data_IF_794736895996
#
_entry.id   IF_794736895996
#
_cell.length_a   1.000
_cell.length_b   1.000
_cell.length_c   1.000
_cell.angle_alpha   90.00
_cell.angle_beta   90.00
_cell.angle_gamma   90.00
#
_symmetry.space_group_name_H-M   'P 1'
#
loop_
_entity.id
_entity.type
_entity.pdbx_description
1 polymer ?
#
# COMPACT_ATOMS: atom_id res chain seq x y z
N UNK A 1 -2.42 -18.20 14.37
CA UNK A 1 -3.22 -19.25 14.60
C UNK A 1 -4.15 -19.40 13.96
N UNK A 2 -5.03 -20.13 12.66
CA UNK A 2 -5.87 -19.60 11.78
C UNK A 2 -6.35 -20.96 12.50
N UNK A 3 -7.81 -21.01 12.63
CA UNK A 3 -8.69 -21.90 12.93
C UNK A 3 -9.72 -21.92 11.77
N UNK A 4 -9.96 -23.07 11.13
CA UNK A 4 -10.84 -23.48 10.27
C UNK A 4 -12.05 -24.01 10.85
N UNK A 5 -13.04 -23.97 10.61
CA UNK A 5 -13.88 -24.59 11.10
C UNK A 5 -15.08 -24.99 9.72
N UNK A 6 -15.38 -26.47 9.48
CA UNK A 6 -16.12 -27.17 8.81
C UNK A 6 -17.71 -26.46 9.06
N UNK A 7 -18.63 -26.08 8.27
CA UNK A 7 -19.74 -25.71 8.33
C UNK A 7 -20.43 -27.15 7.57
N UNK A 8 -21.16 -27.53 8.53
CA UNK A 8 -21.71 -29.27 7.66
C UNK A 8 -22.80 -29.10 7.68
N UNK A 9 -23.20 -29.31 6.00
CA UNK A 9 -24.67 -30.05 6.04
C UNK A 9 -24.58 -30.46 4.37
N UNK A 10 -25.11 -31.74 3.75
CA UNK A 10 -24.93 -32.55 2.78
C UNK A 10 -25.29 -30.85 1.17
N UNK A 11 -24.36 -31.21 0.08
CA UNK A 11 -24.81 -30.81 -0.83
C UNK A 11 -24.63 -29.80 -2.14
N UNK A 12 -23.27 -29.36 -2.78
CA UNK A 12 -23.15 -29.24 -4.60
C UNK A 12 -23.51 -27.82 -4.36
N UNK A 13 -22.38 -27.69 -5.72
CA UNK A 13 -21.93 -26.36 -6.35
C UNK A 13 -23.15 -25.80 -7.23
N UNK A 14 -23.01 -24.88 -7.78
CA UNK A 14 -21.83 -24.83 -9.32
C UNK A 14 -21.19 -23.11 -9.28
N UNK A 15 -20.47 -23.45 -10.74
CA UNK A 15 -19.61 -22.73 -11.40
C UNK A 15 -19.99 -21.59 -12.15
N UNK A 16 -19.12 -20.57 -12.21
CA UNK A 16 -18.64 -20.01 -13.85
C UNK A 16 -17.83 -18.85 -13.99
N UNK A 17 -17.17 -19.47 -15.24
CA UNK A 17 -16.22 -18.59 -16.17
C UNK A 17 -15.58 -17.48 -15.98
N UNK A 18 -14.53 -17.21 -16.81
CA UNK A 18 -13.22 -16.21 -16.99
C UNK A 18 -13.79 -15.10 -17.31
N UNK A 19 -12.81 -13.88 -17.28
CA UNK A 19 -12.56 -12.90 -17.98
C UNK A 19 -11.12 -12.45 -18.96
N UNK A 20 -11.48 -11.86 -19.96
CA UNK A 20 -10.54 -11.51 -20.39
C UNK A 20 -9.27 -9.87 -20.40
N UNK A 21 -8.05 -9.79 -20.83
CA UNK A 21 -7.34 -9.00 -20.77
C UNK A 21 -6.84 -7.94 -21.53
N UNK A 22 -6.69 -7.00 -21.28
CA UNK A 22 -6.40 -5.60 -22.04
C UNK A 22 -4.95 -5.73 -22.16
N UNK A 23 -4.69 -5.03 -23.64
CA UNK A 23 -3.75 -4.70 -24.38
C UNK A 23 -2.87 -3.44 -24.22
N UNK A 24 -1.40 -3.74 -25.07
CA UNK A 24 -0.64 -2.65 -24.37
C UNK A 24 -0.18 -1.65 -25.82
N UNK A 25 -0.05 -0.70 -25.90
CA UNK A 25 0.30 0.24 -26.60
C UNK A 25 1.58 1.49 -26.27
N UNK A 26 2.10 1.61 -27.21
CA UNK A 26 3.89 1.88 -26.53
C UNK A 26 4.65 3.46 -27.17
N UNK A 27 5.68 3.52 -26.45
CA UNK A 27 6.37 4.88 -26.31
C UNK A 27 6.96 5.90 -27.76
N UNK A 28 6.72 6.70 -27.77
CA UNK A 28 7.18 7.32 -29.12
C UNK A 28 8.39 8.44 -28.49
N UNK A 29 9.94 7.95 -29.18
CA UNK A 29 11.02 8.85 -28.74
C UNK A 29 10.96 9.61 -29.89
N UNK A 30 11.25 11.36 -30.01
CA UNK A 30 11.50 11.98 -31.44
C UNK A 30 13.01 13.03 -30.72
N UNK A 31 13.72 12.76 -31.62
CA UNK A 31 14.52 14.69 -31.49
C UNK A 31 15.10 14.59 -33.51
N UNK A 32 14.71 15.12 -33.82
CA UNK A 32 15.30 16.46 -34.63
C UNK A 32 14.97 15.87 -36.37
N UNK A 33 15.31 17.05 -37.04
CA UNK A 33 15.81 18.38 -36.77
C UNK A 33 15.47 19.71 -38.10
N UNK A 34 15.45 20.53 -37.77
CA UNK A 34 15.54 21.44 -39.05
C UNK A 34 14.21 22.60 -39.24
N UNK A 35 14.59 24.21 -39.06
CA UNK A 35 13.66 25.53 -39.58
C UNK A 35 14.34 25.80 -40.56
N UNK A 36 13.72 26.24 -41.57
CA UNK A 36 14.06 26.87 -42.96
C UNK A 36 13.07 28.79 -42.27
N UNK A 37 14.23 29.77 -42.91
CA UNK A 37 14.44 31.26 -42.47
C UNK A 37 13.24 32.15 -43.24
N UNK A 38 13.19 33.05 -42.58
CA UNK A 38 12.62 34.55 -42.99
C UNK A 38 12.87 35.69 -42.47
N UNK A 39 13.71 36.56 -43.70
CA UNK A 39 14.29 37.73 -43.41
C UNK A 39 13.53 38.79 -43.27
N UNK A 40 14.71 39.92 -43.12
CA UNK A 40 14.43 41.36 -42.31
C UNK A 40 15.39 41.94 -42.38
N UNK A 41 16.01 43.52 -43.10
CA UNK A 41 16.87 43.66 -43.96
C UNK A 41 18.42 44.13 -42.91
N UNK A 42 19.54 43.55 -43.53
CA UNK A 42 20.43 43.38 -43.17
C UNK A 42 21.43 44.17 -42.77
N UNK A 43 21.14 45.36 -42.83
CA UNK A 43 22.62 46.55 -43.27
C UNK A 43 22.32 47.69 -41.75
N UNK A 44 21.47 47.90 -41.26
CA UNK A 44 20.83 48.90 -40.19
C UNK A 44 21.16 47.90 -38.91
N UNK A 45 20.52 46.71 -38.68
CA UNK A 45 21.10 45.72 -37.53
C UNK A 45 22.20 45.75 -37.68
N UNK A 46 23.26 45.14 -38.50
CA UNK A 46 24.14 44.33 -38.70
C UNK A 46 25.54 45.72 -37.73
N UNK A 47 25.18 46.95 -37.80
CA UNK A 47 26.29 47.78 -37.74
C UNK A 47 25.98 48.03 -36.03
N UNK A 48 24.39 48.19 -35.98
CA UNK A 48 24.45 47.74 -34.48
C UNK A 48 24.43 46.80 -33.83
N UNK A 49 24.30 45.77 -34.41
CA UNK A 49 24.84 44.36 -33.51
C UNK A 49 26.54 44.76 -33.53
N UNK A 50 27.01 44.98 -34.22
CA UNK A 50 28.59 45.09 -34.20
C UNK A 50 29.21 46.12 -32.86
N UNK A 51 28.35 47.27 -32.59
CA UNK A 51 28.51 47.93 -31.57
C UNK A 51 28.27 47.56 -30.43
N UNK A 52 27.32 46.75 -30.90
CA UNK A 52 26.81 46.11 -29.10
C UNK A 52 27.55 44.93 -28.80
N UNK A 53 27.92 44.17 -29.97
CA UNK A 53 28.75 43.06 -29.84
C UNK A 53 30.41 43.89 -29.70
N UNK A 54 31.01 44.70 -29.86
CA UNK A 54 32.36 45.47 -29.37
C UNK A 54 31.81 45.84 -28.41
N UNK A 55 31.01 46.19 -28.08
CA UNK A 55 30.90 46.80 -26.49
C UNK A 55 30.61 46.18 -25.54
N UNK A 56 30.29 45.10 -25.80
CA UNK A 56 29.96 43.53 -25.14
C UNK A 56 31.41 43.23 -24.85
N UNK A 57 32.11 42.83 -25.85
CA UNK A 57 33.46 42.45 -26.26
C UNK A 57 34.24 43.24 -25.37
N UNK A 58 33.82 44.48 -25.35
CA UNK A 58 35.09 45.49 -24.22
C UNK A 58 34.81 45.34 -22.67
N UNK A 59 33.28 45.26 -22.44
CA UNK A 59 33.04 45.29 -20.52
C UNK A 59 33.47 43.75 -21.01
N UNK A 60 33.11 42.40 -21.36
CA UNK A 60 33.45 41.23 -21.62
C UNK A 60 34.91 41.43 -21.14
N UNK A 61 35.90 41.87 -21.83
CA UNK A 61 37.24 42.27 -21.71
C UNK A 61 37.57 42.74 -20.35
N UNK A 62 37.50 43.48 -20.15
CA UNK A 62 37.21 44.23 -18.98
C UNK A 62 36.82 43.21 -17.52
N UNK A 63 35.88 43.02 -18.09
CA UNK A 63 35.53 41.98 -16.64
C UNK A 63 36.23 40.84 -17.11
N UNK A 64 36.51 39.96 -17.41
CA UNK A 64 37.58 39.24 -17.77
C UNK A 64 39.12 39.70 -17.20
N UNK A 65 39.42 40.63 -17.22
CA UNK A 65 40.88 41.02 -16.88
C UNK A 65 40.64 41.28 -15.38
N UNK A 66 39.55 42.21 -14.36
CA UNK A 66 39.30 42.20 -13.19
C UNK A 66 39.07 40.56 -12.89
N UNK A 67 38.46 40.00 -13.38
CA UNK A 67 37.93 38.81 -13.08
C UNK A 67 39.57 37.56 -12.92
N UNK A 68 40.45 37.88 -13.44
CA UNK A 68 41.88 37.21 -13.48
C UNK A 68 42.56 37.82 -12.39
N UNK A 69 42.48 39.36 -12.09
CA UNK A 69 43.32 39.86 -11.17
C UNK A 69 43.31 39.43 -9.77
N UNK A 70 44.54 38.83 -9.34
CA UNK A 70 45.05 37.62 -7.95
C UNK A 70 44.06 38.33 -6.96
N UNK A 71 43.94 39.36 -6.64
CA UNK A 71 42.89 39.46 -5.45
C UNK A 71 41.46 39.15 -5.45
N UNK A 72 41.11 39.40 -6.91
CA UNK A 72 39.45 38.84 -7.19
C UNK A 72 39.24 37.51 -7.10
N UNK A 73 40.62 36.85 -7.43
CA UNK A 73 40.64 35.46 -7.81
C UNK A 73 40.59 35.11 -5.87
N UNK A 74 41.31 35.60 -5.11
CA UNK A 74 41.41 34.76 -3.58
C UNK A 74 39.79 35.21 -2.82
N UNK A 75 39.60 36.09 -3.41
CA UNK A 75 37.90 36.86 -2.72
C UNK A 75 37.34 35.65 -3.24
N UNK A 76 37.16 34.75 -4.67
CA UNK A 76 36.43 33.98 -4.77
C UNK A 76 36.54 32.65 -4.37
N UNK A 77 37.80 32.17 -4.49
CA UNK A 77 38.11 31.21 -3.75
C UNK A 77 37.90 31.22 -2.31
N UNK A 78 37.94 32.07 -1.29
CA UNK A 78 37.46 32.48 0.13
C UNK A 78 35.87 32.60 -0.19
N UNK A 79 34.99 32.77 -0.95
CA UNK A 79 33.61 32.80 -1.16
C UNK A 79 32.87 31.65 -1.72
N UNK A 80 33.67 30.48 -2.13
CA UNK A 80 33.30 29.80 -2.87
C UNK A 80 33.93 28.73 -1.52
N UNK A 81 34.56 29.00 -0.72
CA UNK A 81 35.36 28.21 0.44
C UNK A 81 34.20 28.36 1.54
N UNK A 82 34.01 29.43 1.62
CA UNK A 82 32.75 29.78 2.73
C UNK A 82 31.35 29.30 2.62
N UNK A 83 30.44 29.33 1.26
CA UNK A 83 29.27 28.89 0.38
C UNK A 83 29.60 27.19 0.84
N UNK A 84 30.63 26.48 0.22
CA UNK A 84 30.56 25.22 0.81
C UNK A 84 30.58 24.83 2.20
N UNK A 85 31.23 25.95 2.81
CA UNK A 85 31.56 25.48 3.84
C UNK A 85 30.07 25.42 4.86
N UNK A 86 29.60 26.62 4.35
CA UNK A 86 27.81 27.03 5.11
C UNK A 86 27.23 25.83 4.82
N UNK A 87 26.96 25.46 3.40
CA UNK A 87 26.09 24.30 2.72
C UNK A 87 26.09 23.24 2.78
N UNK A 88 27.85 22.62 3.09
CA UNK A 88 28.10 21.23 3.43
C UNK A 88 27.50 20.47 5.03
N UNK A 89 27.92 21.35 6.05
CA UNK A 89 27.22 21.19 7.08
C UNK A 89 25.33 20.41 7.69
N UNK A 90 24.76 21.39 6.85
CA UNK A 90 23.47 21.09 6.90
C UNK A 90 23.21 20.73 6.23
N UNK A 91 23.73 20.07 4.72
CA UNK A 91 23.47 19.23 3.83
C UNK A 91 24.00 18.04 4.53
N UNK A 92 24.91 17.76 5.00
CA UNK A 92 25.29 16.39 5.79
C UNK A 92 24.59 16.29 6.64
N UNK A 93 24.11 16.62 7.44
CA UNK A 93 23.39 16.53 8.52
C UNK A 93 21.68 15.95 7.99
N UNK A 94 21.39 16.45 6.96
CA UNK A 94 19.89 15.93 6.35
C UNK A 94 20.11 14.84 5.40
N UNK A 95 21.34 14.56 4.44
CA UNK A 95 21.93 13.16 3.91
C UNK A 95 21.77 12.52 4.99
N UNK A 96 22.52 12.16 5.97
CA UNK A 96 22.24 11.34 6.74
C UNK A 96 20.92 11.10 7.17
N UNK A 97 19.97 11.92 7.62
CA UNK A 97 18.81 11.72 8.49
C UNK A 97 18.21 11.01 7.48
N UNK A 98 18.07 11.97 6.05
CA UNK A 98 17.36 11.43 4.76
C UNK A 98 18.15 10.04 4.66
N UNK A 99 19.44 8.83 4.89
CA UNK A 99 19.73 7.97 4.79
C UNK A 99 19.24 6.70 5.72
N UNK A 100 19.43 7.56 7.22
CA UNK A 100 18.47 6.43 8.07
C UNK A 100 16.73 6.38 7.63
N UNK A 101 16.12 7.16 7.54
CA UNK A 101 15.11 6.90 7.18
C UNK A 101 14.85 6.76 6.12
N UNK A 102 15.51 6.57 4.61
CA UNK A 102 15.33 5.55 3.68
C UNK A 102 15.66 4.05 3.98
N UNK A 103 16.73 4.10 5.31
CA UNK A 103 16.86 2.77 4.99
C UNK A 103 16.25 2.07 6.56
N UNK A 104 15.49 2.46 7.20
CA UNK A 104 14.59 2.27 8.03
C UNK A 104 13.30 2.11 7.45
N UNK A 105 12.88 3.01 6.40
CA UNK A 105 11.49 3.11 5.77
C UNK A 105 11.67 1.29 4.67
N UNK A 106 13.09 1.18 3.82
CA UNK A 106 13.61 -0.34 3.06
C UNK A 106 13.06 -1.34 3.95
N UNK A 107 13.26 -0.98 5.40
CA UNK A 107 13.44 -2.56 6.16
C UNK A 107 12.08 -2.46 6.09
N UNK A 108 11.16 -1.85 6.50
CA UNK A 108 9.72 -1.53 7.03
C UNK A 108 8.51 -2.35 5.90
N UNK A 109 9.41 -1.72 4.49
CA UNK A 109 8.30 -2.13 2.67
C UNK A 109 9.05 -3.31 2.40
N UNK A 110 10.02 -3.94 2.96
CA UNK A 110 10.82 -5.12 2.46
C UNK A 110 10.24 -6.19 3.39
N UNK A 111 9.36 -6.21 4.18
CA UNK A 111 8.34 -7.19 5.42
C UNK A 111 7.29 -7.89 4.20
N UNK A 112 7.62 -9.06 4.13
CA UNK A 112 6.47 -9.79 3.81
C UNK A 112 4.74 -9.94 4.24
N UNK A 113 3.90 -9.44 3.80
CA UNK A 113 2.22 -9.25 4.47
C UNK A 113 1.97 -10.90 4.75
N UNK A 114 2.35 -12.00 4.19
CA UNK A 114 1.76 -13.25 4.94
C UNK A 114 2.55 -14.04 5.70
N UNK A 115 3.89 -13.50 5.80
CA UNK A 115 4.83 -14.54 6.55
C UNK A 115 5.44 -13.47 7.63
N UNK A 116 5.78 -13.22 8.64
CA UNK A 116 6.04 -12.34 9.53
C UNK A 116 7.26 -13.07 10.55
N UNK A 117 8.28 -12.38 10.92
CA UNK A 117 9.36 -12.32 11.79
C UNK A 117 9.49 -12.01 13.28
N UNK A 118 8.61 -13.24 14.06
CA UNK A 118 8.65 -13.01 15.44
C UNK A 118 9.69 -12.97 15.92
N UNK A 119 10.05 -11.92 17.29
CA UNK A 119 11.16 -12.50 18.26
C UNK A 119 10.72 -12.96 19.62
N UNK A 120 11.08 -14.23 19.53
CA UNK A 120 10.97 -14.65 20.90
C UNK A 120 11.12 -13.98 22.16
N UNK A 121 10.77 -14.24 23.39
CA UNK A 121 11.29 -13.97 24.50
C UNK A 121 12.64 -14.20 24.66
N UNK A 122 12.94 -15.25 24.32
CA UNK A 122 14.39 -15.61 24.83
C UNK A 122 15.44 -15.32 23.08
N UNK A 123 14.82 -14.16 22.67
CA UNK A 123 15.68 -13.29 21.27
C UNK A 123 15.79 -14.45 19.74
N UNK A 124 15.01 -14.99 20.14
CA UNK A 124 15.24 -15.76 19.11
C UNK A 124 14.55 -16.06 17.80
N UNK A 125 14.78 -15.36 16.43
CA UNK A 125 14.16 -15.03 15.17
C UNK A 125 13.39 -16.29 14.71
N UNK A 126 12.41 -16.19 14.78
CA UNK A 126 11.19 -17.51 14.14
C UNK A 126 10.61 -16.46 12.97
N UNK A 127 10.18 -17.52 11.66
CA UNK A 127 9.36 -17.26 10.79
C UNK A 127 7.95 -17.80 11.36
N UNK A 128 7.21 -17.20 11.26
CA UNK A 128 5.76 -17.67 11.45
C UNK A 128 4.99 -17.39 10.24
N UNK A 129 4.55 -18.39 9.52
CA UNK A 129 3.76 -19.05 8.59
C UNK A 129 2.77 -19.55 8.10
N UNK A 130 1.86 -19.42 9.36
CA UNK A 130 0.62 -20.03 9.51
C UNK A 130 -0.59 -19.51 8.35
N UNK A 131 -0.16 -18.19 7.71
CA UNK A 131 -1.13 -17.98 7.15
C UNK A 131 -0.87 -18.86 5.11
N UNK A 132 0.10 -18.97 5.04
CA UNK A 132 0.54 -19.35 4.20
C UNK A 132 -0.18 -21.54 4.17
N UNK A 133 0.70 -21.86 5.38
CA UNK A 133 -0.06 -23.33 6.03
C UNK A 133 -1.35 -23.52 5.56
N UNK A 134 -2.34 -22.69 6.40
CA UNK A 134 -3.93 -22.77 6.16
C UNK A 134 -4.58 -22.76 5.06
N UNK A 135 -3.69 -21.31 4.08
CA UNK A 135 -4.44 -21.23 2.58
C UNK A 135 -3.74 -23.23 2.22
N UNK A 136 -2.66 -23.22 2.45
CA UNK A 136 -2.44 -24.69 1.78
C UNK A 136 -3.10 -26.31 2.28
N UNK A 137 -3.71 -25.87 3.20
CA UNK A 137 -4.06 -27.04 3.82
C UNK A 137 -6.06 -26.60 3.18
N UNK A 138 -6.43 -25.65 3.25
CA UNK A 138 -7.69 -25.20 2.91
C UNK A 138 -7.50 -26.04 1.19
N UNK A 139 -6.79 -26.01 0.36
CA UNK A 139 -6.49 -26.19 -0.95
C UNK A 139 -6.51 -27.59 -0.95
N UNK A 140 -5.56 -28.72 -0.13
CA UNK A 140 -5.14 -29.60 -0.31
C UNK A 140 -6.18 -31.14 0.30
N UNK A 141 -7.31 -30.04 1.76
CA UNK A 141 -8.17 -31.36 2.18
C UNK A 141 -9.47 -30.74 2.27
N UNK A 142 -9.91 -29.78 1.21
CA UNK A 142 -11.50 -29.54 1.21
C UNK A 142 -11.81 -29.69 -0.59
N UNK A 143 -12.75 -29.64 -0.71
CA UNK A 143 -13.09 -30.25 -2.28
C UNK A 143 -12.81 -28.65 -3.48
N UNK A 144 -12.89 -28.85 -4.53
CA UNK A 144 -12.73 -27.59 -5.07
C UNK A 144 -13.94 -26.50 -5.11
N UNK A 145 -15.02 -27.05 -4.99
CA UNK A 145 -16.12 -26.17 -5.17
C UNK A 145 -16.75 -25.83 -4.22
N UNK A 146 -15.90 -26.34 -2.65
CA UNK A 146 -15.95 -25.77 -1.49
C UNK A 146 -16.24 -24.24 -1.02
N UNK A 147 -17.23 -23.49 -0.66
CA UNK A 147 -17.29 -22.08 0.13
C UNK A 147 -16.53 -21.80 1.10
N UNK A 148 -16.01 -20.98 1.05
CA UNK A 148 -15.12 -20.81 2.43
C UNK A 148 -15.83 -18.82 2.70
N UNK A 149 -15.99 -18.94 3.82
CA UNK A 149 -16.63 -17.86 4.48
C UNK A 149 -15.15 -17.15 5.30
N UNK A 150 -14.92 -16.01 5.41
CA UNK A 150 -13.80 -15.23 5.80
C UNK A 150 -14.41 -13.54 6.21
N UNK A 151 -13.87 -13.10 6.72
CA UNK A 151 -13.69 -11.99 6.94
C UNK A 151 -13.38 -11.10 5.23
N UNK A 152 -13.98 -9.96 4.68
CA UNK A 152 -13.68 -9.35 3.60
C UNK A 152 -12.35 -9.14 3.27
N UNK A 153 -11.36 -8.81 4.20
CA UNK A 153 -9.49 -8.70 3.88
C UNK A 153 -9.08 -9.49 3.37
N UNK A 154 -9.43 -10.81 3.62
CA UNK A 154 -8.67 -12.10 3.26
C UNK A 154 -9.52 -12.82 1.92
N UNK A 155 -10.37 -12.23 1.54
CA UNK A 155 -11.00 -13.00 0.24
C UNK A 155 -10.42 -13.15 -1.21
N UNK A 156 -9.83 -12.16 -1.10
CA UNK A 156 -8.89 -12.62 -2.40
C UNK A 156 -7.18 -13.56 -2.00
N UNK A 157 -7.01 -13.31 -0.61
CA UNK A 157 -5.64 -14.38 -0.84
C UNK A 157 -6.37 -15.67 -0.73
N UNK A 158 -7.70 -15.75 -0.20
CA UNK A 158 -7.92 -17.25 -0.50
C UNK A 158 -8.16 -17.70 -1.56
N UNK A 159 -8.63 -17.08 -2.53
CA UNK A 159 -9.13 -17.42 -3.86
C UNK A 159 -7.38 -17.36 -4.65
N UNK A 160 -6.97 -16.30 -4.55
CA UNK A 160 -5.88 -16.85 -5.02
C UNK A 160 -4.80 -17.95 -4.66
N UNK A 161 -4.33 -18.17 -3.53
CA UNK A 161 -3.23 -18.76 -2.64
C UNK A 161 -4.27 -20.43 -2.65
N UNK A 162 -5.37 -20.51 -1.46
CA UNK A 162 -5.99 -21.48 -1.52
C UNK A 162 -7.06 -22.10 -2.58
N UNK A 163 -7.09 -21.44 -4.17
CA UNK A 163 -7.85 -21.83 -4.92
C UNK A 163 -9.18 -22.47 -4.62
N UNK A 164 -10.15 -21.66 -3.66
CA UNK A 164 -11.36 -21.74 -3.48
C UNK A 164 -12.09 -20.32 -3.72
N UNK A 165 -13.29 -20.85 -3.75
CA UNK A 165 -14.39 -19.95 -3.79
C UNK A 165 -14.61 -19.51 -2.14
N UNK A 166 -14.78 -17.92 -2.24
CA UNK A 166 -14.72 -17.42 -0.91
C UNK A 166 -16.13 -16.53 -1.30
N UNK A 167 -16.64 -16.28 -0.42
CA UNK A 167 -17.86 -15.62 -0.52
C UNK A 167 -17.43 -13.80 0.34
N UNK A 168 -16.34 -13.80 0.47
CA UNK A 168 -15.47 -12.33 1.30
C UNK A 168 -15.20 -12.27 -0.17
N UNK A 169 -15.47 -10.94 -0.04
CA UNK A 169 -14.66 -9.53 -1.74
C UNK A 169 -14.49 -8.50 -1.16
N UNK A 170 -13.09 -8.29 -1.64
CA UNK A 170 -12.23 -7.32 -0.64
C UNK A 170 -13.02 -6.23 -1.69
N UNK A 171 -13.42 -6.04 -2.63
CA UNK A 171 -14.03 -5.31 -3.30
C UNK A 171 -15.01 -4.24 -2.33
N UNK A 172 -15.57 -4.72 -1.06
CA UNK A 172 -16.55 -4.34 -0.81
C UNK A 172 -17.89 -3.35 -1.39
N UNK A 173 -18.29 -3.59 -2.58
CA UNK A 173 -19.28 -3.26 -3.30
C UNK A 173 -20.90 -3.10 -2.77
N UNK A 174 -20.99 -4.38 -2.20
CA UNK A 174 -22.21 -4.70 -1.60
C UNK A 174 -22.08 -4.38 -0.13
N UNK A 175 -23.01 -3.54 0.28
CA UNK A 175 -22.87 -3.07 2.06
C UNK A 175 -23.92 -4.31 2.50
N UNK A 176 -24.87 -4.90 2.27
CA UNK A 176 -25.61 -5.74 2.74
C UNK A 176 -25.07 -6.92 3.31
N UNK A 177 -24.26 -6.99 2.05
CA UNK A 177 -23.51 -8.39 1.87
C UNK A 177 -22.20 -8.74 3.10
N UNK A 178 -21.41 -7.43 3.08
CA UNK A 178 -20.27 -7.53 4.63
C UNK A 178 -21.06 -7.43 5.46
N UNK A 179 -21.97 -6.75 5.59
CA UNK A 179 -23.24 -6.59 6.99
C UNK A 179 -23.57 -8.16 7.59
N UNK A 180 -23.97 -8.64 6.29
CA UNK A 180 -24.32 -10.26 6.77
C UNK A 180 -22.81 -11.15 7.48
N UNK A 181 -21.87 -10.93 6.59
CA UNK A 181 -20.69 -11.64 6.97
C UNK A 181 -20.01 -10.62 8.38
N UNK A 182 -20.62 -9.69 8.83
CA UNK A 182 -20.27 -8.91 10.31
C UNK A 182 -21.41 -9.76 11.35
N UNK A 183 -22.67 -9.84 10.43
CA UNK A 183 -23.69 -10.60 11.57
C UNK A 183 -23.03 -12.20 11.77
N UNK A 184 -22.70 -12.63 10.66
CA UNK A 184 -22.39 -14.11 10.93
C UNK A 184 -21.55 -14.10 12.44
N UNK A 185 -19.97 -13.69 12.09
CA UNK A 185 -19.25 -13.34 13.00
C UNK A 185 -19.93 -12.86 14.21
N UNK A 186 -20.31 -12.02 14.21
CA UNK A 186 -20.88 -11.40 15.50
C UNK A 186 -21.78 -11.29 16.52
N UNK A 187 -22.53 -12.08 16.03
CA UNK A 187 -23.93 -12.51 16.05
C UNK A 187 -24.19 -13.71 16.99
N UNK A 188 -25.32 -14.20 17.43
CA UNK A 188 -25.52 -15.52 18.50
C UNK A 188 -25.26 -16.77 17.73
N UNK A 189 -24.53 -17.42 18.07
CA UNK A 189 -24.10 -18.49 17.43
C UNK A 189 -25.45 -19.68 16.77
N UNK A 190 -26.71 -19.87 17.28
CA UNK A 190 -27.80 -20.44 16.96
C UNK A 190 -28.13 -19.22 15.59
N UNK A 191 -28.13 -18.01 15.38
CA UNK A 191 -28.61 -17.17 14.30
C UNK A 191 -27.31 -17.65 13.64
N UNK A 192 -26.39 -17.09 14.11
CA UNK A 192 -25.02 -17.06 12.87
C UNK A 192 -24.97 -18.25 11.97
N UNK A 193 -25.01 -19.27 12.50
CA UNK A 193 -25.03 -20.86 12.11
C UNK A 193 -26.34 -20.88 11.47
N UNK A 194 -26.89 -20.84 11.47
CA UNK A 194 -28.53 -20.80 10.96
C UNK A 194 -28.58 -19.98 9.14
N UNK A 195 -27.21 -19.18 8.96
CA UNK A 195 -26.96 -18.33 8.12
C UNK A 195 -26.40 -18.84 7.08
N UNK A 196 -24.79 -18.90 8.20
CA UNK A 196 -23.72 -20.03 7.33
C UNK A 196 -23.77 -20.71 6.69
N UNK A 197 -23.90 -21.75 7.02
CA UNK A 197 -24.88 -23.03 6.53
C UNK A 197 -25.02 -22.67 4.87
N UNK A 198 -26.06 -22.14 4.66
CA UNK A 198 -26.40 -21.94 3.15
C UNK A 198 -25.29 -21.17 2.52
N UNK A 199 -24.71 -20.18 2.84
CA UNK A 199 -23.49 -19.39 2.30
C UNK A 199 -22.14 -20.21 2.00
N UNK A 200 -22.09 -20.98 3.06
CA UNK A 200 -20.41 -21.36 3.39
C UNK A 200 -20.84 -22.69 3.58
N UNK A 201 -19.40 -23.53 3.29
CA UNK A 201 -19.18 -24.79 3.64
C UNK A 201 -17.92 -24.93 4.73
N UNK A 202 -17.70 -24.16 4.77
CA UNK A 202 -15.78 -23.93 5.73
C UNK A 202 -16.21 -22.01 6.80
N UNK A 203 -15.56 -22.27 7.52
CA UNK A 203 -15.47 -20.55 8.08
C UNK A 203 -13.98 -20.63 8.20
N UNK A 204 -13.37 -19.59 7.90
CA UNK A 204 -12.17 -19.38 8.30
C UNK A 204 -11.79 -18.26 9.07
N UNK A 205 -11.15 -18.18 10.34
CA UNK A 205 -11.04 -17.26 11.63
C UNK A 205 -9.16 -17.09 12.31
N UNK A 206 -9.10 -15.81 12.37
CA UNK A 206 -7.45 -16.10 12.74
C UNK A 206 -7.75 -15.58 13.76
N UNK A 207 -6.89 -16.33 15.18
CA UNK A 207 -6.70 -15.91 16.52
C UNK A 207 -5.07 -16.24 16.73
N UNK A 208 -5.16 -14.80 17.73
CA UNK A 208 -3.58 -15.40 18.39
C UNK A 208 -2.71 -14.30 18.31
N UNK A 209 -3.19 -12.89 17.89
CA UNK A 209 -2.40 -12.10 17.21
C UNK A 209 -3.19 -10.73 18.03
N UNK A 210 -2.59 -9.59 18.25
CA UNK A 210 -2.66 -8.10 18.46
C UNK A 210 -3.67 -7.43 17.28
N UNK A 211 -3.81 -8.38 16.17
CA UNK A 211 -4.48 -7.59 14.92
C UNK A 211 -5.26 -8.70 14.18
N UNK A 212 -5.10 -9.85 14.77
CA UNK A 212 -6.52 -10.94 14.42
C UNK A 212 -7.81 -10.70 14.64
N UNK A 213 -8.76 -11.53 14.04
CA UNK A 213 -9.90 -11.60 13.71
C UNK A 213 -11.50 -10.80 15.31
N UNK A 214 -10.05 -11.31 16.02
CA UNK A 214 -10.69 -11.49 17.55
C UNK A 214 -10.62 -9.48 17.30
N UNK A 215 -9.53 -9.17 17.72
CA UNK A 215 -9.46 -7.41 17.58
C UNK A 215 -10.18 -6.44 16.65
N UNK A 216 -10.24 -6.91 15.46
CA UNK A 216 -11.15 -6.66 14.44
C UNK A 216 -13.22 -6.57 14.85
N UNK A 217 -13.28 -7.70 15.87
CA UNK A 217 -14.75 -7.90 16.22
C UNK A 217 -15.45 -6.77 16.41
N UNK A 218 -15.20 -5.73 16.87
CA UNK A 218 -15.92 -4.75 16.94
C UNK A 218 -16.16 -3.60 16.23
N UNK A 219 -15.26 -3.93 14.79
CA UNK A 219 -15.44 -3.24 13.50
C UNK A 219 -16.49 -4.13 12.46
N UNK A 220 -16.25 -5.48 13.07
CA UNK A 220 -17.07 -6.10 12.28
C UNK A 220 -19.10 -6.17 12.83
N UNK A 221 -19.10 -6.20 14.18
CA UNK A 221 -20.25 -5.70 15.02
C UNK A 221 -20.75 -4.71 14.30
N UNK A 222 -20.08 -3.25 14.66
CA UNK A 222 -20.57 -2.00 13.96
C UNK A 222 -21.44 -2.36 12.45
N UNK A 223 -20.51 -2.82 11.42
CA UNK A 223 -20.84 -3.12 10.23
C UNK A 223 -22.04 -4.24 10.01
N UNK A 224 -22.42 -4.84 11.02
CA UNK A 224 -23.48 -5.97 11.02
C UNK A 224 -24.85 -5.06 11.66
N UNK A 225 -24.33 -4.31 12.39
CA UNK A 225 -25.36 -3.58 13.31
C UNK A 225 -25.80 -2.21 12.52
N UNK A 226 -24.89 -2.04 11.58
CA UNK A 226 -25.58 -1.25 10.51
C UNK A 226 -26.94 -1.14 9.58
N UNK A 227 -26.96 -2.76 9.27
CA UNK A 227 -28.12 -3.22 8.87
C UNK A 227 -29.13 -4.00 9.33
N UNK A 228 -28.66 -4.81 10.69
CA UNK A 228 -29.51 -5.75 11.80
C UNK A 228 -29.36 -5.11 12.75
N UNK A 229 -30.07 -4.71 13.10
CA UNK A 229 -30.21 -4.47 14.80
C UNK A 229 -30.44 -5.12 15.78
N UNK A 230 -30.12 -6.88 15.09
CA UNK A 230 -29.96 -7.99 16.33
C UNK A 230 -29.06 -8.30 17.38
N UNK A 231 -27.56 -7.77 16.76
CA UNK A 231 -26.43 -7.87 17.28
C UNK A 231 -25.80 -6.95 18.68
N UNK A 232 -26.20 -5.66 18.72
CA UNK A 232 -26.55 -4.75 20.07
C UNK A 232 -27.78 -3.98 20.15
N UNK A 233 -28.67 -4.70 20.68
CA UNK A 233 -29.94 -4.17 20.95
C UNK A 233 -30.05 -2.88 21.47
N UNK A 234 -30.59 -1.58 21.14
CA UNK A 234 -29.86 -0.23 21.83
C UNK A 234 -29.00 0.91 21.77
N UNK A 235 -27.94 -0.31 21.41
CA UNK A 235 -26.63 0.48 20.82
C UNK A 235 -25.85 0.60 19.52
N UNK A 236 -26.52 2.04 18.91
CA UNK A 236 -26.15 1.94 17.29
C UNK A 236 -24.80 1.72 17.17
N UNK A 237 -23.55 2.03 18.08
CA UNK A 237 -22.49 1.87 17.62
C UNK A 237 -21.85 0.76 18.45
N UNK A 238 -22.31 -0.05 18.56
CA UNK A 238 -22.00 -1.45 19.23
C UNK A 238 -20.67 -1.08 20.36
N UNK A 239 -20.87 -0.17 20.96
CA UNK A 239 -19.64 0.34 21.95
C UNK A 239 -19.17 -0.83 23.38
N UNK A 240 -20.28 -1.72 23.28
CA UNK A 240 -20.58 -2.41 24.32
C UNK A 240 -19.46 -3.66 23.95
N UNK A 241 -19.37 -4.26 22.54
CA UNK A 241 -19.07 -5.15 21.85
C UNK A 241 -17.68 -5.25 22.00
N UNK A 242 -17.00 -5.91 22.54
CA UNK A 242 -15.46 -6.16 22.03
C UNK A 242 -14.95 -7.00 23.80
N UNK A 243 -13.84 -7.23 23.30
CA UNK A 243 -12.80 -8.28 24.43
C UNK A 243 -12.11 -7.12 25.51
N UNK A 244 -13.28 -6.50 26.60
CA UNK A 244 -12.73 -5.69 27.58
C UNK A 244 -12.39 -6.37 28.85
N UNK A 245 -11.01 -6.85 29.06
CA UNK A 245 -10.73 -7.64 30.95
C UNK A 245 -11.35 -8.92 30.29
N UNK A 246 -11.15 -9.74 29.22
CA UNK A 246 -11.15 -11.31 29.33
C UNK A 246 -12.53 -11.60 29.39
N UNK A 247 -13.48 -10.78 29.88
CA UNK A 247 -14.65 -11.50 29.78
C UNK A 247 -15.48 -10.76 28.60
N UNK A 248 -16.31 -11.98 27.79
CA UNK A 248 -16.83 -12.22 26.92
C UNK A 248 -18.37 -10.75 27.47
N UNK A 249 -18.67 -9.98 26.98
CA UNK A 249 -20.03 -9.34 27.19
C UNK A 249 -20.99 -9.39 25.35
N UNK A 250 -21.63 -10.03 25.51
CA UNK A 250 -22.54 -10.40 24.26
C UNK A 250 -23.42 -10.67 24.46
#
# INVERSE_FOLDING_TARGET
VGVILKVTLLGQAPTDQAQPKAETEPSADDKGPKGSKGSVPISKSKKLEERVKASGSRIAKAATTIYNLRGVCLLRIAIGVYLIRQTHWPLKKKTKDFYKYAHELSEQLSQPSIMFKARLTNGQEIMLDDYREAYWWLKKKTPQDARVMAWWDYGYQIAGIANRTTIADGNTWNHEHIATLGRILSGAEEKAHRVARHLADYVLVWAGGGGDDLAKSPHMARIGNSVYHDICPGDPTCSQFGFYQGRYRG
#
